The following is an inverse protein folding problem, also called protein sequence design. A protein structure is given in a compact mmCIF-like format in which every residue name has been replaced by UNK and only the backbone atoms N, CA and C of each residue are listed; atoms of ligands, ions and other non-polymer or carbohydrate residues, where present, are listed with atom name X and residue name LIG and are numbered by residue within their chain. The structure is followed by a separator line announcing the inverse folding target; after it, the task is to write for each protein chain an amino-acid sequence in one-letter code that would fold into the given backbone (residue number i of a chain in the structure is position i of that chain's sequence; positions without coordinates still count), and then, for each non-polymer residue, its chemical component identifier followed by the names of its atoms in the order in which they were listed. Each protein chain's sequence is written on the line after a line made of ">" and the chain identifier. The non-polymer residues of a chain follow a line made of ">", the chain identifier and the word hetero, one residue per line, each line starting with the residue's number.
data_IF_875750734841
#
_entry.id   IF_875750734841
#
_cell.length_a   1.000
_cell.length_b   1.000
_cell.length_c   1.000
_cell.angle_alpha   90.00
_cell.angle_beta   90.00
_cell.angle_gamma   90.00
#
_symmetry.space_group_name_H-M   'P 1'
#
loop_
_entity.id
_entity.type
_entity.pdbx_description
1 polymer ?
#
# COMPACT_ATOMS: atom_id res chain seq x y z
N UNK A 1 -5.55 -30.83 29.04
CA UNK A 1 -6.60 -29.81 28.20
C UNK A 1 -7.34 -30.62 27.08
N UNK A 2 -8.51 -29.90 27.23
CA UNK A 2 -9.58 -30.10 26.31
C UNK A 2 -9.71 -29.90 24.69
N UNK A 3 -8.78 -30.54 24.05
CA UNK A 3 -9.05 -29.97 22.84
C UNK A 3 -10.59 -29.41 21.80
N UNK A 4 -10.97 -28.00 22.00
CA UNK A 4 -11.91 -27.56 21.18
C UNK A 4 -12.03 -27.95 19.86
N UNK A 5 -12.88 -28.41 19.17
CA UNK A 5 -13.11 -28.94 17.72
C UNK A 5 -14.09 -27.63 17.10
N UNK A 6 -13.79 -26.73 16.39
CA UNK A 6 -14.08 -26.26 15.99
C UNK A 6 -14.70 -27.07 14.09
N UNK A 7 -16.21 -27.81 14.05
CA UNK A 7 -16.28 -27.82 12.45
C UNK A 7 -16.63 -26.90 11.70
N UNK A 8 -15.77 -26.72 10.30
CA UNK A 8 -16.45 -25.26 9.73
C UNK A 8 -15.99 -26.26 7.89
N UNK A 9 -16.94 -25.57 7.19
CA UNK A 9 -16.78 -25.89 5.42
C UNK A 9 -15.14 -25.02 5.29
N UNK A 10 -15.15 -23.99 5.40
CA UNK A 10 -13.77 -23.02 5.12
C UNK A 10 -13.69 -22.44 6.28
N UNK A 11 -12.44 -22.98 6.53
CA UNK A 11 -11.31 -22.21 7.59
C UNK A 11 -10.49 -20.78 6.42
N UNK A 12 -10.67 -19.98 7.42
CA UNK A 12 -9.81 -18.88 6.98
C UNK A 12 -8.52 -18.23 8.17
N UNK A 13 -7.40 -18.33 7.35
CA UNK A 13 -6.69 -18.09 8.54
C UNK A 13 -5.90 -16.46 8.24
N UNK A 14 -6.10 -16.28 9.48
CA UNK A 14 -5.52 -14.32 9.30
C UNK A 14 -6.83 -13.28 9.41
N UNK A 15 -7.17 -12.58 10.89
CA UNK A 15 -8.12 -11.67 10.64
C UNK A 15 -7.65 -9.90 10.52
N UNK A 16 -6.87 -10.11 9.09
CA UNK A 16 -5.93 -9.03 8.28
C UNK A 16 -7.67 -8.73 7.09
N UNK A 17 -7.44 -7.48 6.57
CA UNK A 17 -8.47 -7.09 5.51
C UNK A 17 -8.92 -7.92 4.62
N UNK A 18 -7.59 -8.26 4.11
CA UNK A 18 -8.01 -9.96 3.30
C UNK A 18 -8.65 -11.01 3.45
N UNK A 19 -8.65 -11.32 4.74
CA UNK A 19 -9.49 -12.50 5.31
C UNK A 19 -10.51 -12.12 5.97
N UNK A 20 -11.08 -10.96 6.44
CA UNK A 20 -12.34 -10.79 6.66
C UNK A 20 -13.21 -10.32 5.60
N UNK A 21 -12.47 -9.71 4.11
CA UNK A 21 -13.13 -9.79 3.12
C UNK A 21 -13.51 -10.99 2.65
N UNK A 22 -12.38 -12.03 2.20
CA UNK A 22 -12.99 -13.39 2.21
C UNK A 22 -14.10 -13.75 2.96
N UNK A 23 -13.69 -13.81 4.19
CA UNK A 23 -14.80 -14.48 5.41
C UNK A 23 -16.06 -13.51 4.89
N UNK A 24 -16.59 -12.71 4.84
CA UNK A 24 -17.53 -11.79 4.48
C UNK A 24 -18.08 -12.19 3.46
N UNK A 25 -17.41 -12.46 2.12
CA UNK A 25 -17.93 -12.86 0.84
C UNK A 25 -18.71 -14.11 0.74
N UNK A 26 -17.65 -15.40 1.40
CA UNK A 26 -18.58 -16.41 1.93
C UNK A 26 -19.48 -16.35 2.76
N UNK A 27 -19.51 -16.10 3.62
CA UNK A 27 -20.74 -15.73 4.44
C UNK A 27 -22.03 -15.02 3.84
N UNK A 28 -21.51 -14.19 3.03
CA UNK A 28 -22.82 -13.73 2.30
C UNK A 28 -23.44 -14.39 1.11
N UNK A 29 -22.46 -15.71 0.54
CA UNK A 29 -22.91 -16.90 0.15
C UNK A 29 -23.49 -17.72 0.66
N UNK A 30 -23.65 -18.00 1.85
CA UNK A 30 -23.86 -19.05 2.51
C UNK A 30 -23.49 -20.20 3.55
N UNK A 31 -22.00 -20.22 3.08
CA UNK A 31 -20.71 -21.13 3.03
C UNK A 31 -20.69 -20.68 4.93
N UNK A 32 -20.71 -22.13 5.44
CA UNK A 32 -20.13 -22.00 6.99
C UNK A 32 -18.26 -21.58 7.32
N UNK A 33 -18.09 -20.35 7.76
CA UNK A 33 -16.54 -19.85 7.43
C UNK A 33 -16.15 -19.58 9.15
N UNK A 34 -14.99 -20.06 9.51
CA UNK A 34 -14.71 -19.70 10.63
C UNK A 34 -12.86 -18.63 10.70
N UNK A 35 -13.01 -17.94 10.74
CA UNK A 35 -12.34 -16.80 10.64
C UNK A 35 -10.87 -17.34 11.94
N UNK A 36 -9.49 -18.11 11.78
CA UNK A 36 -8.81 -17.97 13.17
C UNK A 36 -7.44 -16.60 12.83
N UNK A 37 -7.50 -16.22 14.10
CA UNK A 37 -6.17 -15.01 13.95
C UNK A 37 -5.30 -15.12 15.43
N UNK A 38 -3.92 -15.06 14.86
CA UNK A 38 -2.96 -15.43 16.05
C UNK A 38 -3.02 -13.84 16.93
N UNK A 39 -3.46 -13.04 16.89
CA UNK A 39 -3.36 -12.21 17.94
C UNK A 39 -5.00 -12.16 18.48
N UNK A 40 -4.76 -11.52 19.67
CA UNK A 40 -6.25 -11.06 20.75
C UNK A 40 -6.95 -9.51 19.60
N UNK A 41 -6.82 -9.51 18.66
CA UNK A 41 -7.43 -8.58 17.52
C UNK A 41 -7.19 -8.92 16.43
N UNK A 42 -8.29 -8.16 15.46
CA UNK A 42 -7.89 -8.24 13.93
C UNK A 42 -7.72 -7.24 12.95
N UNK A 43 -7.35 -6.93 12.08
CA UNK A 43 -7.27 -6.13 11.48
C UNK A 43 -5.59 -5.99 10.74
N UNK A 44 -5.15 -7.02 11.42
CA UNK A 44 -3.87 -7.64 11.38
C UNK A 44 -2.40 -6.22 10.90
N UNK A 45 -2.46 -5.94 9.65
CA UNK A 45 -1.58 -4.32 8.89
C UNK A 45 -1.98 -3.43 9.28
N UNK A 46 -3.43 -3.33 9.98
CA UNK A 46 -4.13 -1.88 10.20
C UNK A 46 -4.72 -1.79 11.75
N UNK A 47 -4.33 -0.65 12.29
CA UNK A 47 -4.46 -0.71 13.91
C UNK A 47 -4.50 0.65 14.16
N UNK A 48 -6.12 0.82 14.54
CA UNK A 48 -6.24 2.19 15.28
C UNK A 48 -6.06 2.22 16.79
N UNK A 49 -5.26 3.15 16.89
CA UNK A 49 -4.56 3.46 18.42
C UNK A 49 -5.11 4.94 19.78
N UNK A 50 -6.18 4.50 20.26
CA UNK A 50 -6.18 6.03 21.03
C UNK A 50 -5.44 6.47 22.06
N UNK A 51 -5.59 7.50 21.15
CA UNK A 51 -4.41 8.84 21.86
C UNK A 51 -5.12 9.77 23.59
N UNK A 52 -6.21 9.28 23.78
CA UNK A 52 -6.98 9.99 24.41
C UNK A 52 -7.82 11.13 23.57
N UNK A 53 -8.72 11.88 24.82
CA UNK A 53 -9.53 12.63 24.36
C UNK A 53 -10.89 12.11 23.16
N UNK A 54 -10.21 11.14 22.85
CA UNK A 54 -11.87 10.71 22.34
C UNK A 54 -11.04 10.43 20.16
N UNK A 55 -9.96 10.85 20.66
CA UNK A 55 -8.81 10.93 19.49
C UNK A 55 -8.55 9.46 19.59
N UNK A 56 -8.08 9.28 17.75
CA UNK A 56 -7.31 7.58 17.14
C UNK A 56 -6.44 8.02 16.29
N UNK A 57 -5.21 7.52 16.39
CA UNK A 57 -4.23 7.55 15.72
C UNK A 57 -3.87 5.93 14.72
N UNK A 58 -3.54 6.10 13.47
CA UNK A 58 -3.37 4.72 13.03
C UNK A 58 -2.21 4.33 13.03
N UNK A 59 -1.68 3.17 13.31
CA UNK A 59 -0.22 2.89 13.26
C UNK A 59 0.48 1.87 12.45
N UNK A 60 -0.77 1.71 11.40
CA UNK A 60 -0.73 0.80 10.27
C UNK A 60 -1.25 1.17 8.99
N UNK A 61 -1.62 0.58 7.97
CA UNK A 61 -2.23 1.29 6.85
C UNK A 61 -3.30 2.35 6.86
N UNK A 62 -3.11 3.77 6.50
CA UNK A 62 -4.52 4.34 7.18
C UNK A 62 -4.84 5.52 5.43
N UNK A 63 -3.85 5.00 4.29
CA UNK A 63 -4.29 5.98 3.20
C UNK A 63 -5.04 5.17 2.09
N UNK A 64 -6.37 5.93 1.61
CA UNK A 64 -7.00 5.21 0.59
C UNK A 64 -7.14 6.38 -0.47
N UNK A 65 -7.02 6.34 -1.86
CA UNK A 65 -6.97 7.37 -2.97
C UNK A 65 -7.70 6.58 -3.91
N UNK A 66 -7.48 7.60 -5.08
CA UNK A 66 -8.21 7.27 -6.35
C UNK A 66 -7.69 6.23 -6.97
N UNK A 67 -8.13 4.98 -7.69
CA UNK A 67 -8.18 4.11 -8.19
C UNK A 67 -7.76 2.88 -7.20
N UNK A 68 -8.45 3.10 -5.76
CA UNK A 68 -9.12 1.82 -5.06
C UNK A 68 -9.88 1.78 -5.07
N UNK A 69 -10.61 1.31 -5.99
CA UNK A 69 -12.08 1.53 -5.71
C UNK A 69 -12.30 0.06 -5.01
N UNK A 70 -12.18 -1.03 -4.79
CA UNK A 70 -12.68 -1.81 -3.76
C UNK A 70 -12.63 -1.67 -2.46
N UNK A 71 -11.65 -0.74 -1.54
CA UNK A 71 -11.52 -0.35 -0.65
C UNK A 71 -12.82 0.71 -0.31
N UNK A 72 -12.79 1.83 -1.56
CA UNK A 72 -13.89 2.56 -1.73
C UNK A 72 -15.17 2.45 -1.28
N UNK A 73 -15.42 1.34 -2.15
CA UNK A 73 -16.55 0.64 -2.18
C UNK A 73 -17.19 -0.10 -0.62
N UNK A 74 -16.11 -0.64 -0.28
CA UNK A 74 -16.22 -2.02 1.38
C UNK A 74 -16.30 -0.77 2.16
N UNK A 75 -15.72 0.72 2.18
CA UNK A 75 -16.02 1.29 3.39
C UNK A 75 -17.23 2.26 2.85
N UNK A 76 -18.01 2.82 1.89
CA UNK A 76 -18.94 2.94 1.80
C UNK A 76 -20.02 1.94 1.91
N UNK A 77 -19.94 0.63 1.97
CA UNK A 77 -21.17 -0.24 2.34
C UNK A 77 -21.14 -0.57 3.56
N UNK A 78 -19.63 -0.12 4.46
CA UNK A 78 -19.84 -0.24 6.08
C UNK A 78 -20.40 0.96 6.83
N UNK A 79 -20.95 2.07 5.99
CA UNK A 79 -20.88 3.30 6.66
C UNK A 79 -19.84 4.27 7.09
N UNK A 80 -18.73 4.00 6.50
CA UNK A 80 -17.62 4.59 6.97
C UNK A 80 -17.47 5.84 6.44
N UNK A 81 -16.62 7.13 6.75
CA UNK A 81 -16.42 8.25 6.46
C UNK A 81 -14.88 8.28 6.02
N UNK A 82 -13.85 9.06 5.23
CA UNK A 82 -12.94 9.57 4.86
C UNK A 82 -13.07 10.94 4.68
N UNK A 83 -11.62 11.19 4.76
CA UNK A 83 -11.36 12.82 5.06
C UNK A 83 -9.97 12.67 4.00
N UNK A 84 -9.50 14.26 3.79
CA UNK A 84 -8.47 14.80 2.81
C UNK A 84 -7.12 14.42 3.65
N UNK A 85 -6.23 14.11 3.52
CA UNK A 85 -4.95 14.35 4.22
C UNK A 85 -4.48 15.80 3.91
N UNK A 86 -4.43 16.71 4.93
CA UNK A 86 -4.34 17.99 5.12
C UNK A 86 -3.23 18.27 4.19
N UNK A 87 -3.10 18.91 3.13
CA UNK A 87 -2.09 18.98 2.11
C UNK A 87 -1.79 20.29 2.00
N UNK A 88 -2.39 21.66 2.34
CA UNK A 88 -1.85 23.28 2.15
C UNK A 88 -1.24 23.45 2.78
N UNK A 89 -0.33 24.58 2.44
CA UNK A 89 0.79 25.80 2.71
C UNK A 89 2.04 24.84 1.67
N UNK A 90 3.11 24.62 2.31
CA UNK A 90 4.19 24.82 1.77
C UNK A 90 4.94 23.17 2.22
N UNK A 91 5.31 22.46 1.09
CA UNK A 91 5.84 21.22 1.28
C UNK A 91 7.68 21.60 2.25
N UNK A 92 8.29 20.61 3.12
CA UNK A 92 9.24 20.80 3.61
C UNK A 92 10.61 19.96 2.69
N UNK A 93 11.01 19.64 2.00
CA UNK A 93 12.05 19.24 2.18
C UNK A 93 13.98 18.98 2.67
N UNK A 94 14.04 18.54 3.33
CA UNK A 94 15.58 18.26 4.23
C UNK A 94 16.21 17.50 3.48
N UNK A 95 17.74 18.03 3.25
CA UNK A 95 19.00 17.38 2.87
C UNK A 95 19.94 17.59 3.06
N UNK A 96 20.88 16.81 3.86
CA UNK A 96 22.32 17.03 4.39
C UNK A 96 22.22 18.23 5.82
N UNK A 97 21.22 17.94 6.37
CA UNK A 97 20.88 19.02 7.60
C UNK A 97 20.02 20.10 7.04
N UNK A 98 19.68 20.33 6.25
CA UNK A 98 18.98 21.51 5.56
C UNK A 98 17.42 21.03 4.94
N UNK A 99 16.89 21.99 6.04
CA UNK A 99 15.26 22.03 5.31
C UNK A 99 15.37 23.20 4.01
N UNK A 100 14.34 23.02 2.99
CA UNK A 100 13.73 24.01 2.13
C UNK A 100 12.26 23.54 1.87
N UNK A 101 11.70 24.72 2.17
CA UNK A 101 9.85 24.56 1.78
C UNK A 101 9.99 25.13 -0.02
N UNK A 102 8.99 24.17 -0.42
CA UNK A 102 8.58 24.12 -1.89
C UNK A 102 6.82 24.25 -2.18
N UNK A 103 6.53 24.87 -2.96
CA UNK A 103 4.88 24.51 -3.01
C UNK A 103 4.91 23.26 -4.59
N UNK A 104 3.88 22.48 -4.84
CA UNK A 104 3.77 21.46 -5.66
C UNK A 104 4.42 19.92 -5.40
N UNK A 105 4.43 19.23 -6.28
CA UNK A 105 4.82 17.76 -5.97
C UNK A 105 6.23 16.91 -5.67
N UNK A 106 6.95 18.18 -6.79
CA UNK A 106 8.31 18.16 -6.74
C UNK A 106 9.33 18.88 -6.05
N UNK A 107 9.99 18.84 -5.42
CA UNK A 107 11.13 20.01 -4.64
C UNK A 107 12.16 20.71 -5.57
N UNK A 108 12.64 21.83 -5.43
CA UNK A 108 13.35 22.28 -6.31
C UNK A 108 14.96 21.84 -6.74
N UNK A 109 14.66 20.81 -7.41
CA UNK A 109 15.96 20.43 -7.89
C UNK A 109 17.13 21.32 -8.75
N UNK A 110 18.26 20.91 -9.20
CA UNK A 110 18.56 21.52 -10.01
C UNK A 110 18.36 20.99 -11.18
N UNK A 111 18.11 21.70 -12.62
CA UNK A 111 17.35 21.62 -14.04
C UNK A 111 17.54 20.00 -14.61
N UNK A 112 19.09 19.51 -13.95
CA UNK A 112 19.87 18.56 -14.67
C UNK A 112 19.51 17.22 -14.11
N UNK A 113 19.25 17.45 -12.47
CA UNK A 113 18.78 16.00 -11.50
C UNK A 113 17.34 16.34 -12.01
N UNK A 114 16.25 17.51 -12.35
CA UNK A 114 14.97 17.37 -12.27
C UNK A 114 14.39 16.45 -13.95
N UNK A 115 15.56 16.82 -15.09
CA UNK A 115 15.39 15.64 -16.50
C UNK A 115 15.74 14.48 -15.90
N UNK A 116 16.78 13.84 -15.43
CA UNK A 116 16.98 12.80 -14.75
C UNK A 116 16.08 12.39 -14.63
N UNK A 117 15.57 12.46 -12.79
CA UNK A 117 14.16 12.02 -12.43
C UNK A 117 13.22 11.84 -13.89
N UNK A 118 13.19 12.66 -14.62
CA UNK A 118 11.62 12.63 -15.20
C UNK A 118 12.22 11.57 -16.58
N UNK A 119 13.21 11.53 -16.65
CA UNK A 119 13.64 10.21 -17.68
C UNK A 119 13.28 8.98 -17.10
N UNK A 120 14.14 8.99 -16.08
CA UNK A 120 14.05 7.58 -15.17
C UNK A 120 12.53 7.00 -15.02
N UNK A 121 11.31 8.28 -14.35
CA UNK A 121 9.98 8.00 -14.10
C UNK A 121 9.43 7.53 -15.63
N UNK A 122 10.17 8.13 -16.97
CA UNK A 122 9.21 7.60 -18.03
C UNK A 122 9.62 6.69 -18.20
N UNK A 123 11.18 6.13 -17.70
CA UNK A 123 11.68 4.68 -17.93
C UNK A 123 10.95 3.61 -17.48
N UNK A 124 10.40 3.81 -16.15
CA UNK A 124 10.00 3.13 -15.20
C UNK A 124 8.18 3.11 -15.41
N UNK A 125 7.04 4.01 -16.00
CA UNK A 125 6.04 4.02 -17.06
C UNK A 125 5.94 3.06 -17.81
N UNK A 126 7.06 3.38 -18.94
CA UNK A 126 7.41 2.26 -20.01
C UNK A 126 7.64 0.70 -19.49
N UNK A 127 8.45 0.59 -18.62
CA UNK A 127 8.49 -0.81 -18.13
C UNK A 127 7.22 -1.32 -17.30
N UNK A 128 6.61 -0.30 -16.14
CA UNK A 128 5.52 -0.76 -16.19
C UNK A 128 4.15 -1.19 -17.03
N UNK A 129 3.96 -0.52 -18.08
CA UNK A 129 3.52 -0.41 -19.07
C UNK A 129 3.14 -1.91 -19.98
N UNK A 130 4.70 -2.63 -19.68
CA UNK A 130 5.06 -4.18 -20.39
C UNK A 130 4.64 -4.82 -19.18
N UNK A 131 4.39 -4.75 -18.16
CA UNK A 131 4.12 -6.16 -17.20
C UNK A 131 2.56 -6.11 -17.07
N UNK A 132 2.31 -7.63 -17.40
CA UNK A 132 0.94 -8.12 -17.08
C UNK A 132 1.05 -8.80 -15.57
N UNK A 133 0.10 -7.49 -15.11
CA UNK A 133 -0.09 -7.50 -13.39
C UNK A 133 -0.25 -8.84 -12.83
N UNK A 134 -1.28 -9.77 -13.73
CA UNK A 134 -1.98 -10.82 -13.33
C UNK A 134 -0.79 -11.85 -13.14
N UNK A 135 -0.17 -11.79 -14.06
CA UNK A 135 0.74 -13.03 -14.43
C UNK A 135 2.11 -12.44 -14.60
N UNK A 136 3.02 -11.87 -13.98
CA UNK A 136 4.20 -11.40 -14.48
C UNK A 136 5.28 -12.58 -14.19
N UNK A 137 4.94 -13.51 -13.71
CA UNK A 137 6.28 -14.66 -13.63
C UNK A 137 6.22 -15.73 -15.10
N UNK A 138 4.86 -15.26 -16.16
CA UNK A 138 4.66 -15.68 -17.03
C UNK A 138 5.61 -15.49 -18.03
N UNK A 139 5.98 -13.72 -18.09
CA UNK A 139 6.82 -13.43 -19.15
C UNK A 139 8.18 -13.36 -19.01
N UNK A 140 8.72 -14.55 -19.36
CA UNK A 140 9.88 -14.57 -19.25
C UNK A 140 11.10 -14.01 -19.67
N UNK A 141 10.67 -13.00 -20.79
CA UNK A 141 11.35 -12.35 -21.01
C UNK A 141 11.41 -11.03 -20.59
N UNK A 142 10.76 -10.91 -19.68
CA UNK A 142 11.23 -9.97 -18.06
C UNK A 142 12.48 -10.45 -16.89
N UNK A 143 12.48 -11.65 -17.04
CA UNK A 143 13.22 -12.61 -16.24
C UNK A 143 14.97 -11.56 -15.75
N UNK A 144 14.91 -10.93 -16.92
CA UNK A 144 16.24 -9.94 -16.65
C UNK A 144 15.85 -8.93 -15.29
N UNK A 145 14.69 -8.10 -15.38
CA UNK A 145 14.28 -7.13 -14.44
C UNK A 145 14.30 -7.83 -13.51
N UNK A 146 13.83 -8.95 -13.56
CA UNK A 146 13.35 -9.57 -11.60
C UNK A 146 14.68 -9.61 -11.46
N UNK A 147 15.92 -10.15 -11.83
CA UNK A 147 17.02 -10.59 -11.81
C UNK A 147 17.79 -8.99 -11.41
N UNK A 148 17.41 -8.20 -11.76
CA UNK A 148 18.01 -6.85 -11.21
C UNK A 148 17.37 -5.97 -10.31
N UNK A 149 18.32 -5.78 -8.89
CA UNK A 149 17.72 -4.98 -8.14
C UNK A 149 17.31 -3.64 -8.38
N UNK A 150 16.51 -3.09 -7.88
CA UNK A 150 15.96 -1.64 -7.91
C UNK A 150 17.19 -0.80 -7.88
N UNK A 151 18.08 -0.70 -7.08
CA UNK A 151 18.87 0.20 -6.95
C UNK A 151 20.04 -0.07 -8.14
N UNK A 152 20.42 -1.33 -8.59
CA UNK A 152 21.07 -1.84 -9.48
C UNK A 152 20.59 -1.00 -10.79
N UNK A 153 19.52 -0.96 -10.62
CA UNK A 153 18.90 -0.29 -12.21
C UNK A 153 18.86 1.63 -11.95
N UNK A 154 18.62 1.87 -10.72
CA UNK A 154 18.51 2.85 -10.51
C UNK A 154 19.88 4.00 -10.92
N UNK A 155 20.70 3.28 -10.31
CA UNK A 155 22.74 3.78 -10.27
C UNK A 155 22.59 4.07 -11.80
N UNK A 156 22.38 3.08 -12.93
CA UNK A 156 22.06 3.20 -14.57
C UNK A 156 21.32 4.26 -14.94
N UNK A 157 20.81 4.36 -14.42
CA UNK A 157 19.08 5.44 -14.57
C UNK A 157 19.06 6.85 -14.52
N UNK A 158 19.59 7.29 -12.62
CA UNK A 158 20.12 8.23 -12.21
C UNK A 158 21.32 8.06 -11.50
N UNK A 159 22.13 9.07 -12.16
CA UNK A 159 23.62 9.24 -11.88
C UNK A 159 24.05 10.48 -11.51
N UNK A 160 22.92 12.12 -11.29
CA UNK A 160 23.13 12.61 -10.79
C UNK A 160 23.11 12.48 -9.26
N UNK A 161 24.07 13.39 -8.39
CA UNK A 161 24.21 12.84 -6.80
C UNK A 161 23.11 13.19 -6.07
N UNK A 162 23.10 12.11 -5.22
CA UNK A 162 21.72 12.54 -4.39
C UNK A 162 21.98 13.72 -3.35
#
# INVERSE_FOLDING_TARGET
>A
MSVESIESEVVVVGAGLAGLSAARELKRLGVDVTVVEARDRVGGRTLNEPIGGGEIVELGGQWVGPGQDHVLALIRELGLETFPTWCEGRNVFERGGKARTYSGTIPKLNPVSLAEVGVALKRLERMAAKVDVEQPWTQTELARWDAETFATWARRNAKTPA
#
